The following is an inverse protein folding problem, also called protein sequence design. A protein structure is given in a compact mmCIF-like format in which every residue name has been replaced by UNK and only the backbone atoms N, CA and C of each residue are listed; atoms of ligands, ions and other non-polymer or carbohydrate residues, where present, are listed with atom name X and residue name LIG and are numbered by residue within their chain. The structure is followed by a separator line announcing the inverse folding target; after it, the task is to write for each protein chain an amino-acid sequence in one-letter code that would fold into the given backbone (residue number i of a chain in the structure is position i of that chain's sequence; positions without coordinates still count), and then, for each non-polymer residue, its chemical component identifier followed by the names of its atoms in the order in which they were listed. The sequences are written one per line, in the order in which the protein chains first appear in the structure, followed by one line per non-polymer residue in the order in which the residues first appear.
data_IF_181194501378
#
_entry.id   IF_181194501378
#
_cell.length_a   1.000
_cell.length_b   1.000
_cell.length_c   1.000
_cell.angle_alpha   90.00
_cell.angle_beta   90.00
_cell.angle_gamma   90.00
#
_symmetry.space_group_name_H-M   'P 1'
#
loop_
_entity.id
_entity.type
_entity.pdbx_description
1 polymer ?
#
# COMPACT_ATOMS: atom_id res chain seq x y z
N UNK A 1 3.91 -45.50 -35.99
CA UNK A 1 5.02 -45.80 -34.77
C UNK A 1 4.64 -44.22 -33.99
N UNK A 2 3.88 -44.36 -32.91
CA UNK A 2 3.47 -42.85 -32.42
C UNK A 2 4.56 -42.85 -31.06
N UNK A 3 5.21 -42.24 -30.53
CA UNK A 3 6.02 -41.89 -29.40
C UNK A 3 5.29 -41.20 -28.59
N UNK A 4 4.71 -42.20 -27.59
CA UNK A 4 3.57 -41.38 -26.43
C UNK A 4 4.80 -40.55 -25.40
N UNK A 5 4.49 -39.26 -26.10
CA UNK A 5 5.18 -38.09 -25.14
C UNK A 5 4.58 -37.17 -23.63
N UNK A 6 3.64 -38.03 -23.55
CA UNK A 6 2.76 -37.78 -22.16
C UNK A 6 3.79 -38.04 -21.25
N UNK A 7 4.76 -38.53 -20.90
CA UNK A 7 5.04 -39.17 -19.12
C UNK A 7 6.01 -38.66 -18.56
N UNK A 8 6.93 -37.36 -19.17
CA UNK A 8 8.16 -36.46 -18.87
C UNK A 8 7.89 -35.45 -18.55
N UNK A 9 6.58 -34.73 -18.28
CA UNK A 9 6.39 -33.73 -17.50
C UNK A 9 5.80 -33.52 -16.76
N UNK A 10 5.41 -34.71 -15.94
CA UNK A 10 4.92 -34.73 -14.48
C UNK A 10 5.98 -34.76 -13.39
N UNK A 11 7.58 -35.20 -13.59
CA UNK A 11 8.13 -35.32 -12.56
C UNK A 11 9.48 -34.25 -12.59
N UNK A 12 9.27 -33.06 -13.14
CA UNK A 12 10.23 -31.87 -13.39
C UNK A 12 9.69 -31.33 -12.49
N UNK A 13 8.48 -30.81 -12.33
CA UNK A 13 7.48 -29.92 -11.57
C UNK A 13 7.78 -30.27 -10.20
N UNK A 14 7.78 -31.43 -9.37
CA UNK A 14 7.60 -31.47 -8.38
C UNK A 14 8.85 -31.23 -7.30
N UNK A 15 10.10 -31.57 -8.16
CA UNK A 15 11.58 -31.30 -7.78
C UNK A 15 12.18 -29.99 -7.63
N UNK A 16 11.61 -29.23 -8.25
CA UNK A 16 11.98 -27.54 -8.21
C UNK A 16 11.14 -26.67 -7.07
N UNK A 17 9.86 -27.23 -6.50
CA UNK A 17 9.67 -26.59 -5.31
C UNK A 17 9.95 -26.49 -4.60
N UNK A 18 10.85 -27.91 -3.61
CA UNK A 18 11.38 -27.86 -2.25
C UNK A 18 12.57 -26.63 -1.94
N UNK A 19 13.11 -26.81 -2.81
CA UNK A 19 14.52 -25.49 -2.67
C UNK A 19 13.74 -24.13 -2.69
N UNK A 20 12.95 -24.02 -3.54
CA UNK A 20 12.66 -22.67 -3.73
C UNK A 20 11.46 -22.11 -2.87
N UNK A 21 10.67 -22.68 -2.11
CA UNK A 21 10.30 -22.31 -0.72
C UNK A 21 10.67 -22.25 0.17
N UNK A 22 11.94 -22.90 0.91
CA UNK A 22 12.92 -22.43 1.87
C UNK A 22 13.65 -21.24 1.31
N UNK A 23 13.78 -20.90 0.13
CA UNK A 23 14.78 -19.43 0.11
C UNK A 23 13.74 -18.43 0.18
N UNK A 24 12.46 -19.02 -0.44
CA UNK A 24 11.49 -17.73 -0.49
C UNK A 24 11.11 -17.62 0.95
N UNK A 25 11.03 -18.23 1.88
CA UNK A 25 10.80 -18.35 3.45
C UNK A 25 11.25 -17.56 4.29
N UNK A 26 12.91 -17.99 3.68
CA UNK A 26 13.96 -16.76 4.19
C UNK A 26 14.31 -15.34 3.55
N UNK A 27 13.86 -15.01 2.40
CA UNK A 27 13.74 -13.75 1.90
C UNK A 27 12.37 -12.69 2.55
N UNK A 28 11.03 -14.46 2.46
CA UNK A 28 10.06 -13.05 3.19
C UNK A 28 10.52 -12.95 4.45
N UNK A 29 11.17 -13.92 5.31
CA UNK A 29 11.15 -13.47 7.01
C UNK A 29 12.70 -11.96 6.94
N UNK A 30 13.62 -12.38 5.92
CA UNK A 30 14.47 -11.40 6.12
C UNK A 30 13.77 -9.60 5.85
N UNK A 31 12.86 -10.25 4.72
CA UNK A 31 12.23 -8.90 4.25
C UNK A 31 11.40 -8.30 5.71
N UNK A 32 10.42 -8.97 6.30
CA UNK A 32 10.04 -8.99 7.73
C UNK A 32 10.72 -8.20 8.65
N UNK A 33 12.08 -8.68 8.83
CA UNK A 33 13.23 -7.89 9.60
C UNK A 33 13.55 -6.71 9.28
N UNK A 34 13.68 -6.73 8.29
CA UNK A 34 14.33 -5.50 7.71
C UNK A 34 13.40 -4.36 7.58
N UNK A 35 12.14 -4.71 7.42
CA UNK A 35 11.05 -3.59 7.82
C UNK A 35 11.04 -3.28 8.76
N UNK A 36 11.43 -3.98 10.05
CA UNK A 36 11.28 -4.38 11.39
C UNK A 36 12.11 -2.91 11.76
N UNK A 37 10.98 -1.61 12.96
CA UNK A 37 12.00 -0.78 12.96
C UNK A 37 13.46 -0.90 14.12
N UNK A 38 12.92 -1.99 15.04
CA UNK A 38 14.45 -2.36 15.59
C UNK A 38 15.60 -2.53 14.33
N UNK A 39 15.64 -3.23 13.63
CA UNK A 39 16.19 -2.93 12.26
C UNK A 39 16.79 -2.13 12.18
N UNK A 40 16.26 -1.14 11.59
CA UNK A 40 16.59 0.22 11.08
C UNK A 40 17.00 0.85 12.09
N UNK A 41 16.32 1.31 13.27
CA UNK A 41 17.29 1.69 14.75
C UNK A 41 18.69 1.33 14.58
N UNK A 42 18.87 -0.21 15.03
CA UNK A 42 20.36 -0.91 14.91
C UNK A 42 21.17 -0.02 13.57
N UNK A 43 20.71 -0.17 12.39
CA UNK A 43 21.69 0.09 11.74
C UNK A 43 21.70 1.78 11.56
N UNK A 44 21.28 2.83 11.93
CA UNK A 44 21.01 3.70 11.75
C UNK A 44 22.01 4.32 13.28
N UNK A 45 22.26 3.58 14.16
CA UNK A 45 22.76 3.51 15.45
C UNK A 45 24.27 3.04 15.12
N UNK A 46 24.20 1.74 14.52
CA UNK A 46 25.59 1.39 14.37
C UNK A 46 26.29 2.52 13.22
N UNK A 47 25.35 3.24 12.01
CA UNK A 47 26.16 4.01 11.33
C UNK A 47 27.02 5.25 11.81
N UNK A 48 25.81 5.69 12.79
CA UNK A 48 26.06 6.93 13.96
C UNK A 48 27.43 6.02 15.23
N UNK A 49 27.40 5.41 15.00
CA UNK A 49 28.80 4.87 15.74
C UNK A 49 29.69 4.93 14.72
N UNK A 50 29.74 4.64 13.82
CA UNK A 50 31.01 4.65 12.86
C UNK A 50 31.29 5.75 12.66
N UNK A 51 30.42 6.79 11.95
CA UNK A 51 30.86 8.25 12.17
C UNK A 51 31.34 9.14 12.92
N UNK A 52 30.62 8.57 13.73
CA UNK A 52 31.67 9.18 15.32
C UNK A 52 32.97 8.70 15.70
N UNK A 53 33.20 7.46 15.41
CA UNK A 53 34.45 6.99 15.39
C UNK A 53 35.56 7.46 14.27
N UNK A 54 35.14 7.80 13.23
CA UNK A 54 35.76 7.99 11.88
C UNK A 54 35.91 10.04 12.30
N UNK A 55 34.94 10.86 12.64
CA UNK A 55 35.41 12.29 13.03
C UNK A 55 35.73 12.39 14.62
N UNK A 56 36.24 10.74 15.35
CA UNK A 56 37.28 11.22 16.84
C UNK A 56 38.43 11.06 15.89
N UNK A 57 38.92 10.29 15.22
CA UNK A 57 39.97 9.74 14.18
C UNK A 57 40.69 10.31 13.48
N UNK A 58 39.55 11.46 12.48
CA UNK A 58 40.05 12.69 12.05
C UNK A 58 40.57 13.45 12.91
N UNK A 59 40.08 13.71 13.68
CA UNK A 59 39.96 15.04 15.27
C UNK A 59 41.54 14.61 15.28
N UNK A 60 42.01 13.45 16.24
CA UNK A 60 43.30 13.15 16.48
C UNK A 60 44.07 13.18 15.58
N UNK A 61 43.86 12.95 14.32
CA UNK A 61 45.13 12.92 13.31
C UNK A 61 45.27 14.31 12.62
N UNK A 62 44.42 15.67 13.07
CA UNK A 62 44.38 16.98 12.63
C UNK A 62 45.62 17.34 13.90
N UNK A 63 44.77 16.97 15.46
CA UNK A 63 45.43 17.46 16.17
C UNK A 63 46.77 17.09 16.37
N UNK A 64 47.26 16.30 16.54
CA UNK A 64 48.64 15.29 16.62
C UNK A 64 49.86 15.20 15.31
N UNK A 65 49.23 15.90 13.97
CA UNK A 65 50.21 15.68 13.07
C UNK A 65 50.23 17.15 12.40
N UNK A 66 48.84 17.62 12.41
CA UNK A 66 48.38 18.73 11.92
C UNK A 66 48.46 20.17 12.84
N UNK A 67 48.81 20.20 13.60
CA UNK A 67 48.28 20.99 14.67
C UNK A 67 48.80 22.48 14.14
N UNK A 68 50.02 22.50 13.08
CA UNK A 68 50.39 23.84 13.11
C UNK A 68 49.79 24.51 11.27
N UNK A 69 49.32 23.43 10.66
CA UNK A 69 49.01 23.70 9.31
C UNK A 69 47.66 22.91 9.41
N UNK A 70 46.53 23.19 10.01
CA UNK A 70 45.24 22.15 9.99
C UNK A 70 44.62 22.32 8.73
N UNK A 71 44.20 21.24 8.53
CA UNK A 71 43.62 21.27 7.45
C UNK A 71 41.71 21.31 7.24
N UNK A 72 41.42 20.93 8.30
CA UNK A 72 39.69 21.15 8.74
C UNK A 72 39.26 21.94 9.11
N UNK A 73 40.17 22.58 9.89
CA UNK A 73 39.90 23.56 10.58
C UNK A 73 40.78 24.81 10.84
N UNK A 74 40.16 25.99 11.08
CA UNK A 74 41.48 27.32 10.73
C UNK A 74 41.78 28.00 11.97
N UNK A 75 40.82 27.60 13.20
CA UNK A 75 41.60 28.54 14.08
C UNK A 75 40.97 27.42 15.55
N UNK A 76 40.93 26.56 15.59
CA UNK A 76 41.05 24.92 17.11
C UNK A 76 40.75 23.66 16.45
N UNK A 77 40.90 23.15 17.60
CA UNK A 77 40.66 21.78 17.36
C UNK A 77 39.26 21.59 16.74
N UNK A 78 39.43 20.56 16.03
CA UNK A 78 37.33 19.90 16.00
C UNK A 78 37.11 19.07 17.12
N UNK A 79 37.59 19.48 18.23
CA UNK A 79 37.10 18.95 18.98
C UNK A 79 36.71 19.64 20.24
N UNK A 80 36.99 21.70 19.56
CA UNK A 80 36.89 22.41 20.41
C UNK A 80 35.75 22.95 20.21
N UNK A 81 34.90 23.41 21.61
CA UNK A 81 33.57 23.87 21.60
C UNK A 81 33.42 24.99 21.48
N UNK A 82 34.30 26.00 21.54
CA UNK A 82 34.32 27.54 21.24
C UNK A 82 34.53 27.38 19.40
N UNK A 83 33.38 27.66 18.64
CA UNK A 83 33.03 27.49 17.43
C UNK A 83 33.94 28.33 16.28
N UNK A 84 33.78 26.69 15.54
CA UNK A 84 35.04 26.44 14.74
C UNK A 84 34.79 26.95 13.51
N UNK A 85 35.54 27.34 12.45
CA UNK A 85 35.80 28.02 11.08
C UNK A 85 36.28 26.49 10.21
N UNK A 86 35.56 26.15 9.66
CA UNK A 86 35.75 24.78 8.55
C UNK A 86 36.51 25.72 7.40
N UNK A 87 37.80 25.27 6.95
CA UNK A 87 38.46 26.04 5.94
C UNK A 87 38.02 25.98 4.46
N UNK A 88 38.25 26.32 3.64
CA UNK A 88 37.91 26.40 2.15
C UNK A 88 37.78 25.17 1.43
N UNK A 89 38.93 24.28 1.97
CA UNK A 89 38.80 22.73 1.03
C UNK A 89 37.71 22.22 1.10
N UNK A 90 37.47 22.02 2.67
CA UNK A 90 36.50 20.72 3.33
C UNK A 90 35.38 20.93 2.43
N UNK A 91 34.46 22.55 2.44
CA UNK A 91 33.67 23.11 2.33
C UNK A 91 33.33 22.90 0.22
N UNK A 92 34.49 23.30 -0.10
CA UNK A 92 34.31 22.96 -1.32
C UNK A 92 34.41 21.57 -2.16
N UNK A 93 35.02 20.26 -0.93
CA UNK A 93 34.29 19.06 -1.42
C UNK A 93 33.25 18.64 -0.99
N UNK A 94 32.33 19.39 0.08
CA UNK A 94 31.30 19.02 0.73
C UNK A 94 30.44 19.61 -0.34
N UNK A 95 30.39 21.21 -0.77
CA UNK A 95 29.41 21.50 -1.81
C UNK A 95 29.47 20.23 -3.14
N UNK A 96 30.78 20.05 -3.66
CA UNK A 96 30.91 19.31 -4.35
C UNK A 96 29.80 18.43 -4.45
N UNK A 97 30.27 17.25 -3.42
CA UNK A 97 29.15 16.34 -3.34
C UNK A 97 27.60 16.39 -3.15
N UNK A 98 27.56 18.01 -2.39
CA UNK A 98 25.84 18.07 -2.71
C UNK A 98 25.43 18.29 -4.06
N UNK A 99 26.32 18.78 -5.08
CA UNK A 99 26.41 18.69 -6.40
C UNK A 99 25.69 17.81 -6.87
N UNK A 100 27.04 16.74 -6.77
CA UNK A 100 26.69 15.49 -7.44
C UNK A 100 24.62 14.74 -6.82
N UNK A 101 24.81 14.61 -5.35
CA UNK A 101 23.49 14.38 -4.83
C UNK A 101 22.58 15.34 -5.70
N UNK A 102 22.33 16.51 -6.03
CA UNK A 102 21.44 17.35 -6.26
C UNK A 102 21.20 16.82 -7.75
N UNK A 103 22.15 15.82 -8.64
CA UNK A 103 22.15 16.05 -10.11
C UNK A 103 21.59 14.77 -10.09
N UNK A 104 21.80 13.62 -8.97
CA UNK A 104 21.16 12.17 -9.06
C UNK A 104 20.11 13.02 -8.90
N UNK A 105 19.41 13.24 -7.85
CA UNK A 105 17.84 13.35 -7.66
C UNK A 105 16.94 14.76 -8.82
N UNK A 106 17.30 15.19 -9.67
CA UNK A 106 17.29 15.55 -10.82
C UNK A 106 16.95 14.59 -11.71
N UNK A 107 17.87 13.38 -11.86
CA UNK A 107 18.04 12.57 -12.44
C UNK A 107 16.92 11.32 -12.26
N UNK A 108 16.67 11.56 -10.96
CA UNK A 108 15.14 10.16 -10.40
C UNK A 108 14.14 11.33 -10.73
N UNK A 109 14.23 12.76 -10.49
CA UNK A 109 12.41 13.18 -11.09
C UNK A 109 12.53 13.45 -12.47
N UNK A 110 13.46 13.45 -13.31
CA UNK A 110 13.03 13.30 -14.97
C UNK A 110 12.57 11.55 -15.08
N UNK A 111 13.32 10.77 -14.57
CA UNK A 111 12.95 9.11 -14.35
C UNK A 111 10.98 9.45 -13.76
N UNK A 112 10.89 9.64 -12.44
CA UNK A 112 9.72 9.84 -11.88
C UNK A 112 8.37 10.32 -12.85
N UNK A 113 8.92 11.23 -13.63
CA UNK A 113 7.64 11.93 -14.63
C UNK A 113 7.88 10.97 -15.69
N UNK A 114 8.16 10.09 -16.17
CA UNK A 114 8.11 9.23 -17.05
C UNK A 114 7.36 7.86 -16.65
N UNK A 115 6.74 8.18 -15.11
CA UNK A 115 6.04 6.93 -14.39
C UNK A 115 4.02 7.29 -14.99
N UNK A 116 3.49 6.67 -15.54
CA UNK A 116 2.49 7.17 -15.91
C UNK A 116 1.36 7.73 -14.77
N UNK A 117 1.73 7.20 -13.65
CA UNK A 117 0.38 7.39 -12.66
C UNK A 117 1.38 7.84 -11.41
N UNK A 118 1.16 8.73 -10.78
CA UNK A 118 1.29 9.24 -9.40
C UNK A 118 -0.10 9.12 -8.36
N UNK A 119 0.05 8.07 -7.51
CA UNK A 119 -1.06 7.64 -6.63
C UNK A 119 -0.97 7.74 -5.16
N UNK A 120 0.19 8.16 -5.06
CA UNK A 120 0.52 8.86 -3.49
C UNK A 120 1.09 10.59 -3.46
N UNK A 121 1.35 10.98 -4.75
CA UNK A 121 1.83 12.43 -4.75
C UNK A 121 2.93 12.50 -4.55
N UNK A 122 3.81 11.28 -4.66
CA UNK A 122 5.29 10.45 -4.96
C UNK A 122 6.20 11.86 -5.76
N UNK A 123 5.28 11.85 -6.79
CA UNK A 123 6.18 13.10 -8.02
C UNK A 123 6.66 14.10 -7.62
N UNK A 124 5.40 14.91 -6.82
CA UNK A 124 4.87 16.09 -6.31
C UNK A 124 6.30 16.46 -5.06
N UNK A 125 6.37 15.53 -4.41
CA UNK A 125 6.90 15.35 -2.93
C UNK A 125 8.79 15.21 -3.68
N UNK A 126 9.20 14.12 -4.34
CA UNK A 126 9.94 14.24 -5.24
C UNK A 126 10.60 15.83 -5.52
N UNK A 127 9.34 16.07 -6.41
CA UNK A 127 9.48 17.74 -7.07
C UNK A 127 10.27 18.55 -6.03
N UNK A 128 9.48 18.77 -5.47
CA UNK A 128 9.33 19.95 -3.74
C UNK A 128 10.88 19.54 -3.24
N UNK A 129 11.40 18.13 -3.14
CA UNK A 129 12.86 18.26 -1.76
C UNK A 129 13.50 18.34 -3.54
N UNK A 130 13.77 17.90 -4.51
CA UNK A 130 14.89 18.35 -5.26
C UNK A 130 14.57 19.78 -5.47
N UNK A 131 13.64 20.67 -5.41
CA UNK A 131 14.15 21.95 -5.57
C UNK A 131 14.78 22.79 -4.00
N UNK A 132 14.11 21.97 -2.93
CA UNK A 132 14.65 22.88 -1.68
C UNK A 132 15.73 22.63 -1.70
N UNK A 133 16.21 20.98 -1.73
CA UNK A 133 17.74 20.92 -1.74
C UNK A 133 18.52 21.39 -2.63
N UNK A 134 18.14 21.51 -4.12
CA UNK A 134 19.27 22.59 -4.41
C UNK A 134 19.31 23.83 -3.89
N UNK A 135 17.61 24.59 -3.65
CA UNK A 135 18.19 26.17 -3.24
C UNK A 135 18.98 25.83 -1.41
N UNK A 136 18.73 25.00 -1.27
CA UNK A 136 20.18 24.99 -0.02
C UNK A 136 21.46 24.59 -0.29
N UNK A 137 21.48 23.85 -1.30
CA UNK A 137 22.86 23.76 -1.59
C UNK A 137 23.37 24.67 -1.96
N UNK A 138 22.78 25.63 -2.99
CA UNK A 138 23.46 27.20 -3.66
C UNK A 138 23.32 27.86 -1.97
N UNK A 139 22.88 28.09 -0.77
CA UNK A 139 22.75 28.88 0.12
C UNK A 139 23.80 28.25 0.84
N UNK A 140 24.20 27.12 1.17
CA UNK A 140 25.02 26.62 1.68
C UNK A 140 26.77 27.09 0.63
N UNK A 141 26.27 27.02 -0.36
CA UNK A 141 27.82 27.21 -1.56
C UNK A 141 28.05 28.79 -1.47
N UNK A 142 27.15 29.89 -1.27
CA UNK A 142 26.83 31.09 -1.05
C UNK A 142 27.94 31.64 0.11
N UNK A 143 27.01 31.12 0.88
CA UNK A 143 27.47 31.24 2.65
C UNK A 143 29.09 31.02 3.01
N UNK A 144 29.47 29.69 2.31
CA UNK A 144 30.55 28.73 2.45
C UNK A 144 32.08 30.15 1.53
N UNK A 145 31.62 30.40 0.85
CA UNK A 145 32.60 31.09 -0.21
C UNK A 145 32.57 32.40 0.11
N UNK A 146 31.93 33.34 0.93
CA UNK A 146 31.88 34.30 1.56
C UNK A 146 32.52 35.18 2.45
N UNK A 147 33.79 35.78 2.35
CA UNK A 147 34.87 36.09 3.63
C UNK A 147 33.77 36.47 5.00
N UNK A 148 33.01 37.70 4.54
CA UNK A 148 31.88 38.41 5.59
C UNK A 148 30.77 37.68 6.35
N UNK A 149 30.64 36.64 5.86
CA UNK A 149 29.99 35.48 6.49
C UNK A 149 30.28 34.81 7.21
N UNK A 150 31.54 34.56 7.04
CA UNK A 150 32.38 33.98 8.72
C UNK A 150 32.57 34.29 9.87
N UNK A 151 31.91 35.81 9.68
CA UNK A 151 31.63 36.31 11.20
C UNK A 151 30.56 35.78 11.95
N UNK A 152 29.32 35.48 10.67
CA UNK A 152 27.96 35.03 10.74
C UNK A 152 28.30 33.59 11.39
N UNK A 153 29.24 32.97 10.53
CA UNK A 153 29.10 31.35 11.02
C UNK A 153 29.41 31.03 12.79
N UNK A 154 29.54 32.32 14.02
CA UNK A 154 29.43 32.04 14.90
C UNK A 154 28.26 31.98 15.38
N UNK A 155 27.70 32.35 14.97
CA UNK A 155 25.85 32.67 15.45
C UNK A 155 25.42 31.62 15.08
N UNK A 156 25.21 31.78 13.31
CA UNK A 156 24.48 30.37 12.71
C UNK A 156 25.94 29.63 12.00
N UNK A 157 25.70 28.44 12.38
CA UNK A 157 26.49 27.64 11.23
C UNK A 157 26.32 27.68 10.08
N UNK A 158 26.61 27.90 8.62
CA UNK A 158 25.96 27.78 7.57
C UNK A 158 26.00 25.95 7.18
N UNK A 159 27.17 25.41 7.90
CA UNK A 159 26.46 23.36 7.91
C UNK A 159 24.81 23.06 8.53
N UNK A 160 24.39 23.99 9.39
CA UNK A 160 22.85 24.42 9.55
C UNK A 160 22.05 24.20 8.36
N UNK A 161 22.41 24.60 7.07
CA UNK A 161 21.14 24.70 5.98
C UNK A 161 21.60 22.99 5.65
N UNK A 162 22.26 22.59 5.30
CA UNK A 162 22.55 21.07 5.25
C UNK A 162 21.64 20.00 6.40
N UNK A 163 21.73 20.76 7.68
CA UNK A 163 20.48 19.84 8.76
C UNK A 163 19.12 19.91 8.32
N UNK A 164 18.79 21.41 8.30
CA UNK A 164 17.63 21.92 7.85
C UNK A 164 17.22 21.25 6.88
N UNK A 165 18.27 20.88 5.57
CA UNK A 165 17.72 20.45 4.63
C UNK A 165 17.27 18.60 4.55
N UNK A 166 17.92 17.99 5.91
CA UNK A 166 17.60 17.06 6.15
C UNK A 166 16.39 16.64 7.18
N UNK A 167 16.22 17.74 8.20
CA UNK A 167 15.03 17.79 8.71
C UNK A 167 13.34 18.21 8.18
N UNK A 168 13.76 19.15 6.94
CA UNK A 168 12.27 19.12 6.31
C UNK A 168 12.31 18.07 5.09
N UNK A 169 13.62 17.26 4.53
CA UNK A 169 13.30 16.02 4.23
C UNK A 169 12.47 14.75 4.90
N UNK A 170 13.24 14.87 5.97
CA UNK A 170 11.89 13.91 6.87
C UNK A 170 10.36 14.09 6.94
N UNK A 171 9.98 15.67 7.06
CA UNK A 171 9.03 16.33 7.27
C UNK A 171 8.44 16.00 6.20
N UNK A 172 8.51 16.15 4.75
CA UNK A 172 7.78 15.87 3.45
C UNK A 172 7.75 14.73 3.07
N UNK A 173 8.79 13.47 3.17
CA UNK A 173 8.95 12.70 2.89
C UNK A 173 8.10 11.04 3.77
N UNK A 174 7.94 11.88 5.09
CA UNK A 174 7.37 10.75 6.62
C UNK A 174 6.35 11.37 7.18
N UNK A 175 6.77 12.74 7.56
CA UNK A 175 5.32 13.31 8.54
C UNK A 175 3.83 13.82 7.78
N UNK A 176 4.61 14.17 6.49
CA UNK A 176 3.34 14.78 5.64
C UNK A 176 2.17 13.64 5.08
N UNK A 177 3.21 12.68 4.23
CA UNK A 177 2.55 11.40 4.22
C UNK A 177 1.60 10.44 5.24
N UNK A 178 2.30 10.43 6.17
CA UNK A 178 1.39 10.08 7.79
C UNK A 178 -0.20 10.85 8.05
N UNK A 179 0.25 12.08 7.94
CA UNK A 179 -0.62 13.02 8.20
C UNK A 179 -2.25 12.60 7.14
N UNK A 180 -1.56 12.44 5.55
CA UNK A 180 -2.53 12.58 4.72
C UNK A 180 -3.36 11.18 4.77
N UNK A 181 -2.04 10.12 5.14
CA UNK A 181 -3.11 8.77 5.49
C UNK A 181 -4.12 8.80 6.43
N UNK A 182 -3.80 9.53 7.61
CA UNK A 182 -4.75 9.95 8.79
C UNK A 182 -5.84 10.47 8.56
N UNK A 183 -5.31 11.43 7.60
CA UNK A 183 -6.89 12.05 7.41
C UNK A 183 -8.03 11.51 6.27
N UNK A 184 -7.44 10.85 4.71
CA UNK A 184 -8.26 10.13 4.26
C UNK A 184 -8.89 9.26 5.26
N UNK A 185 -8.06 8.60 6.39
CA UNK A 185 -8.92 7.45 7.06
C UNK A 185 -9.94 7.92 7.58
N UNK A 186 -9.71 9.27 8.32
CA UNK A 186 -10.80 9.68 9.14
C UNK A 186 -11.90 10.35 8.28
N UNK A 187 -11.62 10.28 6.71
CA UNK A 187 -13.04 11.04 6.26
C UNK A 187 -13.85 10.00 5.84
N UNK A 188 -13.09 8.69 5.57
CA UNK A 188 -13.51 7.47 4.89
C UNK A 188 -14.54 6.89 6.85
N UNK A 189 -14.49 7.01 7.51
CA UNK A 189 -15.07 6.27 8.53
C UNK A 189 -16.91 6.54 8.47
N UNK A 190 -17.41 7.63 8.20
CA UNK A 190 -18.68 8.48 8.62
C UNK A 190 -19.85 7.67 7.59
N UNK A 191 -19.49 7.30 6.23
CA UNK A 191 -20.11 7.07 4.66
C UNK A 191 -20.57 5.53 5.09
N UNK A 192 -21.50 4.94 6.20
CA UNK A 192 -22.07 3.81 6.18
C UNK A 192 -23.49 3.11 5.27
N UNK A 193 -23.67 4.40 5.02
CA UNK A 193 -24.52 4.03 3.53
C UNK A 193 -23.85 3.81 2.54
N UNK A 194 -24.33 2.72 1.95
CA UNK A 194 -23.82 2.15 0.72
C UNK A 194 -22.63 2.61 0.06
N UNK A 195 -21.65 2.05 0.14
CA UNK A 195 -20.25 2.56 -0.17
C UNK A 195 -20.46 2.50 -1.85
N UNK A 196 -19.47 4.25 -2.06
CA UNK A 196 -19.50 4.17 -4.22
C UNK A 196 -19.47 2.48 -4.45
N UNK A 197 -18.55 1.98 -4.26
CA UNK A 197 -18.33 0.55 -4.48
C UNK A 197 -19.49 -0.22 -4.63
N UNK A 198 -20.20 -0.37 -3.84
CA UNK A 198 -21.67 -0.86 -3.73
C UNK A 198 -22.64 -0.48 -4.76
N UNK A 199 -23.13 1.15 -5.25
CA UNK A 199 -23.53 1.83 -5.58
C UNK A 199 -22.97 1.27 -7.32
N UNK A 200 -21.88 1.18 -7.60
CA UNK A 200 -21.13 1.08 -9.13
C UNK A 200 -21.58 -0.71 -9.14
N UNK A 201 -21.21 -1.50 -8.00
CA UNK A 201 -21.61 -3.09 -8.40
C UNK A 201 -23.05 -2.94 -8.43
N UNK A 202 -23.27 -2.58 -7.67
CA UNK A 202 -25.40 -2.73 -7.98
C UNK A 202 -25.68 -2.13 -9.78
N UNK A 203 -25.09 -1.20 -10.23
CA UNK A 203 -25.40 -1.30 -11.70
C UNK A 203 -24.69 -2.04 -12.37
N UNK A 204 -25.36 -2.69 -13.40
CA UNK A 204 -24.87 -3.80 -13.97
C UNK A 204 -23.71 -3.34 -15.58
N UNK A 205 -24.45 -2.34 -15.68
CA UNK A 205 -22.87 -1.16 -16.75
C UNK A 205 -21.85 -0.97 -15.83
N UNK A 206 -22.05 0.02 -15.00
CA UNK A 206 -20.78 0.27 -13.80
C UNK A 206 -20.31 -0.85 -13.92
N UNK A 207 -20.62 -2.18 -13.26
CA UNK A 207 -20.27 -3.19 -12.92
C UNK A 207 -19.27 -3.87 -13.41
N UNK A 208 -19.58 -3.63 -15.04
CA UNK A 208 -18.46 -4.62 -15.92
C UNK A 208 -17.70 -3.58 -16.14
N UNK A 209 -17.69 -2.34 -16.10
CA UNK A 209 -16.45 -1.82 -16.34
C UNK A 209 -15.79 -1.55 -15.23
N UNK A 210 -15.40 -1.97 -14.03
CA UNK A 210 -14.84 -2.34 -13.19
C UNK A 210 -14.75 -3.66 -13.13
N UNK A 211 -15.19 -4.62 -13.53
CA UNK A 211 -14.71 -5.82 -13.83
C UNK A 211 -13.74 -5.60 -14.80
N UNK A 212 -14.14 -4.95 -15.98
CA UNK A 212 -13.41 -5.06 -17.10
C UNK A 212 -12.05 -4.50 -16.23
N UNK A 213 -11.81 -3.32 -15.74
CA UNK A 213 -10.65 -2.94 -15.13
C UNK A 213 -10.03 -3.68 -13.83
N UNK A 214 -10.63 -4.46 -13.07
CA UNK A 214 -9.99 -5.54 -12.37
C UNK A 214 -9.62 -6.90 -12.66
N UNK A 215 -9.81 -7.16 -13.87
CA UNK A 215 -9.46 -8.21 -14.94
C UNK A 215 -8.06 -7.51 -15.86
N UNK A 216 -7.40 -6.47 -16.40
CA UNK A 216 -6.47 -5.76 -16.54
C UNK A 216 -5.50 -5.27 -15.32
N UNK A 217 -6.05 -5.18 -14.42
CA UNK A 217 -5.45 -5.11 -12.83
C UNK A 217 -5.00 -6.67 -12.77
N UNK A 218 -5.29 -7.95 -12.60
CA UNK A 218 -4.95 -9.03 -12.12
C UNK A 218 -6.10 -9.60 -10.60
N UNK A 219 -6.88 -8.46 -10.46
CA UNK A 219 -7.54 -9.15 -9.35
C UNK A 219 -9.23 -8.99 -9.74
N UNK A 220 -9.77 -9.56 -10.68
CA UNK A 220 -11.15 -9.52 -10.85
C UNK A 220 -11.93 -10.30 -9.99
N UNK A 221 -11.22 -11.42 -8.86
CA UNK A 221 -12.05 -11.99 -7.57
C UNK A 221 -13.18 -11.47 -6.95
N UNK A 222 -12.78 -10.53 -6.17
CA UNK A 222 -14.17 -9.52 -5.37
C UNK A 222 -14.94 -9.18 -6.13
N UNK A 223 -14.83 -8.66 -7.15
CA UNK A 223 -16.10 -8.36 -8.45
C UNK A 223 -17.13 -9.38 -8.99
N UNK A 224 -16.44 -10.59 -9.02
CA UNK A 224 -17.19 -11.74 -9.45
C UNK A 224 -17.68 -12.35 -7.85
N UNK A 225 -17.47 -12.00 -6.96
CA UNK A 225 -17.61 -13.01 -5.61
C UNK A 225 -18.62 -11.82 -5.40
N UNK A 226 -18.49 -10.48 -5.46
CA UNK A 226 -19.93 -9.97 -4.54
C UNK A 226 -20.89 -10.08 -5.61
N UNK A 227 -20.64 -10.73 -7.16
CA UNK A 227 -22.05 -10.63 -7.84
C UNK A 227 -22.60 -12.02 -7.88
N UNK A 228 -21.91 -13.45 -7.22
CA UNK A 228 -22.36 -13.90 -7.09
C UNK A 228 -23.23 -14.37 -5.45
N UNK A 229 -23.07 -13.71 -4.62
CA UNK A 229 -23.37 -13.79 -3.64
C UNK A 229 -24.70 -12.82 -3.66
N UNK A 230 -24.65 -11.29 -4.37
CA UNK A 230 -26.03 -11.23 -4.72
C UNK A 230 -27.07 -11.96 -5.52
N UNK A 231 -26.34 -12.63 -6.42
CA UNK A 231 -27.16 -13.53 -6.70
C UNK A 231 -27.95 -14.42 -5.74
N UNK A 232 -27.20 -14.92 -5.21
CA UNK A 232 -27.44 -15.96 -3.70
C UNK A 232 -28.29 -14.97 -3.28
N UNK A 233 -28.24 -13.84 -2.33
CA UNK A 233 -29.15 -13.40 -1.86
C UNK A 233 -30.55 -13.17 -2.67
N UNK A 234 -31.10 -12.82 -3.73
CA UNK A 234 -32.17 -12.74 -4.39
C UNK A 234 -32.67 -14.26 -4.36
N UNK A 235 -31.69 -15.34 -4.70
CA UNK A 235 -32.28 -16.83 -4.64
C UNK A 235 -33.15 -16.88 -3.14
N UNK A 236 -32.01 -16.97 -2.14
CA UNK A 236 -32.89 -16.91 -0.56
C UNK A 236 -33.85 -15.98 -0.54
N UNK A 237 -34.90 -14.59 -0.93
CA UNK A 237 -35.33 -13.67 -0.59
C UNK A 237 -36.62 -14.29 -1.65
N UNK A 238 -36.04 -14.53 -2.68
CA UNK A 238 -37.03 -15.55 -3.79
C UNK A 238 -37.91 -17.06 -2.69
N UNK A 239 -36.90 -17.67 -2.15
CA UNK A 239 -37.11 -18.70 -1.57
C UNK A 239 -38.37 -18.42 -0.37
N UNK A 240 -38.10 -17.38 0.20
CA UNK A 240 -39.06 -16.60 1.87
C UNK A 240 -40.05 -16.11 1.09
N UNK A 241 -40.29 -15.46 -0.21
CA UNK A 241 -41.57 -14.87 -0.56
C UNK A 241 -42.42 -16.13 -0.88
N UNK A 242 -41.82 -16.85 -1.68
CA UNK A 242 -42.44 -18.48 -2.14
C UNK A 242 -43.10 -19.16 -1.23
N UNK A 243 -42.44 -19.51 0.43
CA UNK A 243 -42.51 -20.18 1.25
C UNK A 243 -43.76 -19.50 1.65
N UNK A 244 -43.89 -18.00 1.82
CA UNK A 244 -45.09 -17.65 2.28
C UNK A 244 -46.31 -17.47 1.62
N UNK A 245 -46.21 -17.38 0.22
CA UNK A 245 -47.27 -17.68 -0.39
C UNK A 245 -48.25 -18.73 -0.59
N UNK A 246 -47.33 -19.58 0.00
CA UNK A 246 -47.82 -21.16 -0.61
C UNK A 246 -47.54 -22.00 0.67
N UNK A 247 -47.93 -21.71 1.68
CA UNK A 247 -47.71 -22.16 3.15
C UNK A 247 -48.65 -23.79 3.52
N UNK A 248 -49.58 -23.84 2.07
CA UNK A 248 -50.22 -25.07 2.43
C UNK A 248 -49.81 -25.89 1.42
N UNK A 249 -48.99 -25.78 0.14
CA UNK A 249 -48.51 -26.59 -0.83
C UNK A 249 -47.03 -27.34 -0.78
N UNK A 250 -46.98 -29.15 -0.35
CA UNK A 250 -46.47 -29.81 -0.91
C UNK A 250 -44.75 -28.99 -1.08
N UNK A 251 -44.23 -29.56 0.19
CA UNK A 251 -42.90 -29.97 0.15
C UNK A 251 -41.72 -30.15 -1.15
N UNK A 252 -42.41 -30.55 -1.88
CA UNK A 252 -41.00 -30.96 -3.07
C UNK A 252 -40.32 -30.09 -3.89
N UNK A 253 -40.95 -28.97 -3.95
CA UNK A 253 -40.62 -27.41 -4.99
C UNK A 253 -39.64 -26.83 -4.15
N UNK A 254 -40.26 -26.59 -2.27
CA UNK A 254 -39.52 -25.91 -1.30
C UNK A 254 -38.00 -26.88 -1.17
N UNK A 255 -38.01 -28.10 -1.42
CA UNK A 255 -37.13 -28.97 -1.05
C UNK A 255 -36.20 -28.57 -2.13
N UNK A 256 -36.34 -29.05 -3.40
CA UNK A 256 -35.52 -27.99 -4.92
C UNK A 256 -35.16 -26.73 -4.90
N UNK A 257 -36.06 -25.82 -4.51
CA UNK A 257 -35.23 -24.58 -4.19
C UNK A 257 -34.50 -24.30 -3.04
N UNK A 258 -34.52 -25.22 -2.29
CA UNK A 258 -33.25 -24.64 -1.06
C UNK A 258 -32.40 -25.62 -1.32
N UNK A 259 -32.08 -27.06 -2.35
CA UNK A 259 -31.29 -27.58 -2.65
C UNK A 259 -30.32 -26.56 -3.29
N UNK A 260 -30.35 -26.04 -4.48
CA UNK A 260 -30.35 -24.81 -5.32
C UNK A 260 -29.78 -23.95 -4.90
N UNK A 261 -30.12 -23.84 -3.81
CA UNK A 261 -29.63 -22.59 -2.90
C UNK A 261 -28.38 -22.62 -1.88
N UNK A 262 -28.21 -23.99 -1.63
CA UNK A 262 -27.46 -24.40 -0.30
C UNK A 262 -26.34 -25.09 -1.75
N UNK A 263 -26.85 -25.11 -3.15
CA UNK A 263 -25.58 -26.00 -4.17
C UNK A 263 -25.01 -24.49 -4.69
N UNK A 264 -25.90 -23.28 -5.00
CA UNK A 264 -24.96 -21.85 -5.24
C UNK A 264 -23.98 -21.58 -4.00
N UNK A 265 -24.30 -21.83 -2.96
CA UNK A 265 -23.61 -21.55 -1.28
C UNK A 265 -22.46 -21.94 -1.72
N UNK A 266 -22.60 -23.08 -1.62
CA UNK A 266 -21.37 -24.45 -1.74
C UNK A 266 -20.09 -24.06 -2.90
N UNK A 267 -21.14 -23.85 -4.22
CA UNK A 267 -20.50 -22.86 -5.25
C UNK A 267 -19.47 -22.20 -5.16
N UNK A 268 -19.99 -20.76 -4.43
CA UNK A 268 -19.36 -19.71 -3.93
C UNK A 268 -18.09 -20.13 -2.63
N UNK A 269 -18.33 -20.72 -2.07
CA UNK A 269 -16.69 -21.54 -1.15
C UNK A 269 -15.93 -22.05 -1.94
N UNK A 270 -16.42 -23.08 -2.63
CA UNK A 270 -15.28 -23.65 -3.68
C UNK A 270 -14.35 -22.66 -4.57
N UNK A 271 -15.14 -21.67 -5.26
CA UNK A 271 -14.63 -21.13 -5.96
C UNK A 271 -14.04 -20.04 -5.34
N UNK A 272 -13.82 -19.67 -4.06
CA UNK A 272 -13.66 -17.84 -3.74
C UNK A 272 -12.70 -18.44 -2.70
N UNK A 273 -13.31 -19.19 -1.55
CA UNK A 273 -12.81 -19.37 -0.30
C UNK A 273 -12.16 -20.71 -0.11
N UNK A 274 -11.83 -21.37 -0.82
CA UNK A 274 -11.10 -22.51 -0.95
C UNK A 274 -9.24 -22.49 -1.22
N UNK A 275 -8.86 -22.65 -0.78
CA UNK A 275 -7.40 -22.70 -0.54
C UNK A 275 -6.90 -23.21 -2.20
N UNK A 276 -6.08 -22.59 -3.22
CA UNK A 276 -5.78 -22.63 -4.41
C UNK A 276 -6.66 -22.86 -5.32
N UNK A 277 -8.20 -21.84 -4.67
CA UNK A 277 -9.15 -21.97 -6.03
C UNK A 277 -8.72 -20.81 -7.34
N UNK A 278 -9.13 -21.22 -7.97
CA UNK A 278 -9.11 -19.94 -9.43
C UNK A 278 -9.16 -18.45 -8.88
N UNK A 279 -10.55 -18.55 -8.68
CA UNK A 279 -10.92 -17.00 -8.08
C UNK A 279 -10.77 -16.86 -5.94
N UNK A 280 -9.78 -17.34 -5.88
CA UNK A 280 -9.20 -17.22 -4.41
C UNK A 280 -9.21 -15.79 -3.90
N UNK A 281 -9.75 -15.43 -2.93
CA UNK A 281 -10.31 -14.34 -2.17
C UNK A 281 -8.86 -13.82 -1.33
N UNK A 282 -8.39 -12.96 -1.22
CA UNK A 282 -7.25 -11.82 -0.79
C UNK A 282 -7.97 -11.70 0.64
N UNK A 283 -8.39 -12.17 1.18
CA UNK A 283 -8.94 -11.80 2.85
C UNK A 283 -8.25 -12.78 3.83
N UNK A 284 -7.80 -11.84 5.20
CA UNK A 284 -7.37 -12.05 6.12
C UNK A 284 -8.17 -13.48 6.96
N UNK A 285 -7.42 -14.72 7.13
CA UNK A 285 -7.78 -16.00 7.87
C UNK A 285 -9.02 -16.71 7.01
N UNK A 286 -8.95 -16.62 5.67
CA UNK A 286 -9.83 -17.50 4.62
C UNK A 286 -10.40 -18.71 5.30
N UNK A 287 -9.38 -19.78 5.54
CA UNK A 287 -9.85 -20.83 5.97
C UNK A 287 -10.69 -21.07 7.35
N UNK A 288 -10.28 -20.21 8.59
CA UNK A 288 -11.13 -20.14 9.33
C UNK A 288 -12.68 -19.89 9.15
N UNK A 289 -12.89 -18.51 8.17
CA UNK A 289 -14.41 -17.91 7.49
C UNK A 289 -14.82 -19.36 6.40
N UNK A 290 -14.55 -19.81 5.99
CA UNK A 290 -14.79 -21.08 5.12
C UNK A 290 -15.30 -22.03 5.97
N UNK A 291 -14.69 -22.40 6.53
CA UNK A 291 -15.22 -23.24 7.80
C UNK A 291 -16.40 -22.81 8.76
N UNK A 292 -16.62 -21.89 9.36
CA UNK A 292 -17.83 -20.95 9.77
C UNK A 292 -18.90 -21.23 8.27
N UNK A 293 -18.98 -20.33 7.56
CA UNK A 293 -19.46 -20.71 6.56
C UNK A 293 -20.09 -22.32 6.13
N UNK A 294 -19.12 -22.98 5.85
CA UNK A 294 -19.38 -24.34 5.47
C UNK A 294 -20.16 -25.23 6.98
N UNK A 295 -20.13 -24.24 8.02
CA UNK A 295 -20.51 -25.33 9.84
C UNK A 295 -22.18 -24.65 9.36
N UNK A 296 -22.28 -23.38 9.04
CA UNK A 296 -23.70 -22.72 9.03
C UNK A 296 -24.17 -23.47 7.98
N UNK A 297 -23.96 -24.09 6.82
CA UNK A 297 -24.68 -24.99 6.08
C UNK A 297 -24.82 -25.90 6.51
N UNK A 298 -23.75 -26.76 6.86
CA UNK A 298 -24.28 -28.01 7.43
C UNK A 298 -25.37 -28.11 8.26
N UNK A 299 -25.46 -26.94 9.50
CA UNK A 299 -26.39 -26.75 10.50
C UNK A 299 -27.83 -26.33 9.57
N UNK A 300 -28.26 -25.96 8.45
CA UNK A 300 -29.41 -25.30 7.82
C UNK A 300 -29.65 -26.68 7.04
N UNK A 301 -28.75 -27.56 6.54
CA UNK A 301 -28.96 -29.04 5.74
C UNK A 301 -29.53 -29.93 6.90
N UNK A 302 -29.02 -30.21 7.88
CA UNK A 302 -29.55 -30.77 9.03
C UNK A 302 -30.82 -30.83 10.01
N UNK A 303 -31.24 -29.54 9.98
CA UNK A 303 -32.41 -29.43 10.52
C UNK A 303 -33.43 -29.85 9.86
N UNK A 304 -34.24 -31.12 9.88
CA UNK A 304 -35.12 -31.33 8.92
C UNK A 304 -36.48 -30.31 8.81
N UNK A 305 -36.23 -29.22 10.14
CA UNK A 305 -37.16 -28.37 10.10
C UNK A 305 -36.71 -26.87 8.80
N UNK A 306 -37.46 -27.19 7.68
CA UNK A 306 -37.38 -25.95 6.80
C UNK A 306 -36.18 -25.03 6.84
N UNK A 307 -35.20 -25.11 7.24
CA UNK A 307 -33.94 -23.71 7.38
C UNK A 307 -33.13 -23.53 5.79
N UNK A 308 -33.64 -22.75 4.97
CA UNK A 308 -32.68 -22.26 4.27
C UNK A 308 -31.44 -21.29 4.54
N UNK A 309 -30.32 -21.84 3.96
CA UNK A 309 -29.35 -20.78 4.60
C UNK A 309 -29.85 -19.73 4.91
N UNK A 310 -29.14 -18.77 5.62
CA UNK A 310 -29.30 -17.38 5.88
C UNK A 310 -29.28 -16.61 4.73
N UNK A 311 -29.72 -15.26 4.46
CA UNK A 311 -29.68 -14.27 3.60
C UNK A 311 -27.90 -13.52 3.40
N UNK A 312 -27.59 -12.96 4.98
CA UNK A 312 -26.56 -12.64 5.95
C UNK A 312 -25.35 -13.68 5.39
N UNK A 313 -25.40 -15.01 4.94
CA UNK A 313 -24.19 -15.71 5.12
C UNK A 313 -22.70 -15.49 4.81
N UNK A 314 -22.85 -14.49 3.58
CA UNK A 314 -21.33 -14.06 3.34
C UNK A 314 -20.90 -12.44 3.42
N UNK A 315 -21.82 -12.09 4.97
CA UNK A 315 -21.53 -10.44 4.79
C UNK A 315 -20.24 -10.16 5.12
N UNK A 316 -20.09 -10.94 6.20
CA UNK A 316 -18.43 -10.42 6.85
C UNK A 316 -17.46 -10.71 5.37
N UNK A 317 -17.53 -11.47 5.03
CA UNK A 317 -16.62 -12.05 3.75
C UNK A 317 -17.07 -10.48 2.69
N UNK A 318 -18.28 -10.17 2.22
CA UNK A 318 -18.51 -9.26 1.41
C UNK A 318 -17.57 -8.00 1.92
N UNK A 319 -17.84 -7.43 3.43
CA UNK A 319 -17.21 -6.24 3.80
C UNK A 319 -15.70 -6.04 3.48
N UNK A 320 -14.74 -6.87 4.19
CA UNK A 320 -13.74 -7.11 3.40
C UNK A 320 -13.27 -7.51 2.13
N UNK A 321 -14.21 -7.95 0.98
CA UNK A 321 -13.95 -7.96 -0.36
C UNK A 321 -13.99 -6.60 -0.59
N UNK A 322 -15.00 -5.58 -0.04
CA UNK A 322 -14.80 -4.29 -0.59
C UNK A 322 -13.91 -3.90 0.00
N UNK A 323 -13.21 -3.71 0.73
CA UNK A 323 -12.30 -3.19 1.75
C UNK A 323 -11.45 -3.51 0.37
N UNK A 324 -10.51 -5.28 -0.06
CA UNK A 324 -9.84 -5.11 -1.22
C UNK A 324 -9.86 -4.51 -2.51
N UNK A 325 -11.54 -4.13 -2.37
CA UNK A 325 -11.95 -3.75 -4.04
C UNK A 325 -11.53 -1.97 -4.03
N UNK A 326 -11.45 -1.65 -2.68
CA UNK A 326 -11.24 0.06 -2.66
C UNK A 326 -10.49 0.63 -3.39
N UNK A 327 -9.15 0.14 -3.54
CA UNK A 327 -7.84 0.26 -4.39
C UNK A 327 -8.06 0.26 -5.74
N UNK A 328 -8.95 -0.95 -6.24
CA UNK A 328 -9.25 -0.86 -7.96
C UNK A 328 -10.17 0.06 -8.44
N UNK A 329 -11.22 -0.05 -7.59
CA UNK A 329 -12.33 1.28 -7.66
C UNK A 329 -11.66 2.85 -7.37
N UNK A 330 -10.72 3.32 -6.98
CA UNK A 330 -10.38 4.42 -6.27
C UNK A 330 -9.71 4.99 -7.88
N UNK A 331 -8.30 3.89 -8.46
CA UNK A 331 -8.06 3.65 -9.32
C UNK A 331 -8.87 4.20 -11.02
N UNK A 332 -10.17 3.14 -10.90
CA UNK A 332 -10.70 3.52 -11.96
C UNK A 332 -11.73 4.61 -11.75
N UNK A 333 -11.98 5.14 -10.84
CA UNK A 333 -12.95 6.32 -10.32
C UNK A 333 -11.48 7.34 -10.99
N UNK A 334 -10.74 7.23 -10.78
CA UNK A 334 -9.39 8.55 -11.38
C UNK A 334 -9.83 8.78 -12.72
N UNK A 335 -9.29 7.21 -13.43
CA UNK A 335 -9.61 7.02 -14.89
C UNK A 335 -10.98 7.67 -15.97
N UNK A 336 -11.99 6.93 -15.03
CA UNK A 336 -13.21 6.80 -16.17
C UNK A 336 -14.36 8.03 -15.46
N UNK A 337 -14.03 9.13 -16.75
CA UNK A 337 -15.39 9.97 -16.73
C UNK A 337 -16.29 9.99 -16.26
N UNK A 338 -16.78 8.07 -16.60
CA UNK A 338 -17.89 7.79 -16.90
C UNK A 338 -18.40 7.42 -15.66
N UNK A 339 -17.54 6.86 -14.81
CA UNK A 339 -17.74 6.17 -12.93
C UNK A 339 -17.92 7.95 -12.32
N UNK A 340 -17.30 8.60 -12.76
CA UNK A 340 -17.16 10.24 -12.04
C UNK A 340 -18.48 10.61 -12.31
N UNK A 341 -19.14 10.79 -13.28
CA UNK A 341 -20.03 10.95 -13.64
C UNK A 341 -21.44 10.75 -13.49
N UNK A 342 -21.60 8.76 -12.80
CA UNK A 342 -22.85 7.85 -12.52
C UNK A 342 -22.77 8.51 -10.92
N UNK A 343 -21.29 8.43 -10.50
CA UNK A 343 -21.03 9.10 -9.00
C UNK A 343 -22.03 10.36 -8.43
N UNK A 344 -21.97 11.27 -9.24
CA UNK A 344 -22.34 12.49 -9.45
C UNK A 344 -23.88 12.87 -9.67
N UNK A 345 -24.26 11.99 -10.52
CA UNK A 345 -25.35 12.11 -10.52
C UNK A 345 -26.74 10.82 -9.31
N UNK A 346 -25.99 10.41 -8.97
CA UNK A 346 -26.40 9.13 -7.97
C UNK A 346 -26.93 10.04 -6.67
N UNK A 347 -25.10 10.94 -6.32
CA UNK A 347 -25.75 11.76 -5.16
C UNK A 347 -26.57 12.45 -5.51
N UNK A 348 -26.72 13.70 -6.67
CA UNK A 348 -27.39 14.69 -6.33
C UNK A 348 -29.01 14.12 -6.45
N UNK A 349 -29.15 13.02 -6.80
CA UNK A 349 -30.90 12.03 -6.82
C UNK A 349 -30.95 11.96 -5.14
N UNK A 350 -29.86 11.15 -4.65
CA UNK A 350 -29.86 10.64 -3.06
C UNK A 350 -30.23 12.25 -2.66
N UNK A 351 -29.42 13.60 -2.61
CA UNK A 351 -29.53 14.66 -2.06
C UNK A 351 -31.15 15.01 -1.95
N UNK A 352 -31.46 15.00 -3.58
CA UNK A 352 -33.24 15.26 -3.71
C UNK A 352 -34.00 14.83 -2.91
N UNK A 353 -34.19 13.33 -3.04
CA UNK A 353 -34.44 13.17 -1.72
C UNK A 353 -34.73 13.29 -0.03
N UNK A 354 -33.49 13.52 -0.08
CA UNK A 354 -33.65 13.64 1.37
C UNK A 354 -34.09 14.91 1.13
N UNK A 355 -34.25 15.67 0.98
CA UNK A 355 -34.80 16.94 0.78
C UNK A 355 -36.61 17.07 1.27
N UNK A 356 -37.27 15.82 0.48
CA UNK A 356 -38.43 15.84 0.11
C UNK A 356 -39.21 14.81 1.63
#
# INVERSE_FOLDING_TARGET
MSIDSRKTESDESVLCSGWNERILQRLIWWNQKMESLWFSIGIYGLVLLIHIVVWFLVGIVEDNFYASNRFFMKTGSIFSVSGCYITNLPSIILTSLMFFYSAIDVLIVLISLRSDRDTFSIKVETILLAILRSLLTIVYFVCSQVFETQVLTHIIPYSYSVMIGGFVEIIVSVLIPVIRAILDDSVEGENLFESEIELVLNNDEMCKLLLEFSRRSYCPEGVLFYKDVQSFKRQVQSYYNYKEENELLKTNIVTRHRERITNSAKKIVGNYLSEGALNELNVPSLPTKRNDILAKLYASEKSSIDHCPPKNLFDQVICETLLTLTEVFTRLKQKSKKIQNFLKETYVAQSTISQI
#
